data_IF_642322975439
#
_entry.id   IF_642322975439
#
_cell.length_a   1.000
_cell.length_b   1.000
_cell.length_c   1.000
_cell.angle_alpha   90.00
_cell.angle_beta   90.00
_cell.angle_gamma   90.00
#
_symmetry.space_group_name_H-M   'P 1'
#
loop_
_entity.id
_entity.type
_entity.pdbx_description
1 polymer ?
#
# COMPACT_ATOMS: atom_id res chain seq x y z
N UNK A 1 -8.62 27.09 -14.76
CA UNK A 1 -9.67 25.95 -13.99
C UNK A 1 -8.92 25.91 -12.85
N UNK A 2 -9.18 26.30 -11.55
CA UNK A 2 -8.12 25.54 -10.57
C UNK A 2 -9.02 24.06 -10.36
N UNK A 3 -8.34 22.81 -10.56
CA UNK A 3 -9.20 21.98 -10.10
C UNK A 3 -8.34 21.61 -8.67
N UNK A 4 -9.00 22.28 -7.62
CA UNK A 4 -8.96 21.62 -6.23
C UNK A 4 -8.99 20.67 -6.20
N UNK A 5 -7.82 20.33 -6.07
CA UNK A 5 -8.45 18.15 -5.22
C UNK A 5 -8.23 18.03 -3.83
N UNK A 6 -9.51 18.50 -2.74
CA UNK A 6 -9.24 17.82 -1.51
C UNK A 6 -8.92 16.81 -1.63
N UNK A 7 -7.45 16.48 -1.37
CA UNK A 7 -7.14 15.32 -0.67
C UNK A 7 -7.08 15.12 0.53
N UNK A 8 -8.72 14.81 0.72
CA UNK A 8 -9.47 14.15 1.87
C UNK A 8 -8.81 13.38 2.92
N UNK A 9 -8.31 14.02 3.88
CA UNK A 9 -7.25 13.58 4.88
C UNK A 9 -7.57 12.74 5.13
N UNK A 10 -7.31 10.72 5.39
CA UNK A 10 -7.75 10.01 5.95
C UNK A 10 -7.61 10.55 7.87
N UNK A 11 -8.88 9.64 8.06
CA UNK A 11 -9.09 9.16 9.90
C UNK A 11 -7.48 8.64 10.12
N UNK A 12 -6.74 7.50 9.61
CA UNK A 12 -5.70 6.80 9.54
C UNK A 12 -4.52 7.51 9.63
N UNK A 13 -3.36 7.19 10.16
CA UNK A 13 -2.27 7.80 9.97
C UNK A 13 -1.66 6.42 9.48
N UNK A 14 -1.63 5.50 9.94
CA UNK A 14 -1.22 4.11 9.51
C UNK A 14 -1.76 3.32 9.48
N UNK A 15 -1.54 2.48 8.75
CA UNK A 15 -2.72 0.91 8.40
C UNK A 15 -1.52 -0.98 8.11
N UNK A 16 -1.95 -1.35 9.33
CA UNK A 16 -1.34 -2.87 9.50
C UNK A 16 -2.08 -3.61 8.41
N UNK A 17 -1.64 -4.13 7.08
CA UNK A 17 -1.72 -5.09 6.13
C UNK A 17 -1.21 -6.84 6.47
N UNK A 18 -2.06 -7.63 6.35
CA UNK A 18 -1.73 -8.80 6.96
C UNK A 18 -1.67 -9.43 5.41
N UNK A 19 -0.78 -10.09 4.84
CA UNK A 19 -0.90 -10.49 3.82
C UNK A 19 0.24 -11.70 3.53
N UNK A 20 0.25 -12.59 2.71
CA UNK A 20 1.28 -13.65 2.46
C UNK A 20 2.88 -13.40 1.80
N UNK A 21 3.63 -13.89 2.02
CA UNK A 21 4.62 -14.53 1.34
C UNK A 21 4.70 -14.69 0.08
N UNK A 22 3.39 -15.46 -0.74
CA UNK A 22 3.40 -15.74 -1.72
C UNK A 22 2.10 -14.86 -3.03
N UNK A 23 2.82 -14.84 -4.07
CA UNK A 23 1.92 -14.23 -4.69
C UNK A 23 0.35 -14.90 -5.34
N UNK A 24 -0.01 -15.67 -4.37
CA UNK A 24 -1.49 -15.89 -5.11
C UNK A 24 -1.44 -16.51 -6.47
N UNK A 25 -2.25 -17.86 -7.19
CA UNK A 25 -2.35 -18.39 -8.57
C UNK A 25 -2.71 -17.19 -9.19
N UNK A 26 -3.73 -16.17 -9.44
CA UNK A 26 -4.26 -15.14 -10.24
C UNK A 26 -3.34 -13.77 -9.96
N UNK A 27 -3.49 -12.82 -11.08
CA UNK A 27 -3.02 -11.61 -11.30
C UNK A 27 -3.39 -11.12 -10.50
N UNK A 28 -4.78 -10.89 -10.35
CA UNK A 28 -5.77 -10.22 -9.49
C UNK A 28 -5.36 -10.43 -7.82
N UNK A 29 -4.37 -11.26 -7.46
CA UNK A 29 -4.10 -10.96 -6.01
C UNK A 29 -2.90 -9.48 -5.66
N UNK A 30 -2.00 -9.78 -6.59
CA UNK A 30 -0.88 -8.98 -7.54
C UNK A 30 -1.39 -7.82 -7.37
N UNK A 31 -2.28 -7.70 -8.46
CA UNK A 31 -3.30 -6.18 -8.82
C UNK A 31 -3.35 -5.59 -7.64
N UNK A 32 -4.42 -6.53 -6.78
CA UNK A 32 -5.00 -6.06 -6.02
C UNK A 32 -3.73 -4.77 -4.75
N UNK A 33 -2.75 -5.85 -4.41
CA UNK A 33 -1.78 -5.71 -3.51
C UNK A 33 -0.99 -4.13 -3.71
N UNK A 34 -1.30 -4.09 -5.01
CA UNK A 34 -0.24 -3.01 -5.90
C UNK A 34 -1.57 -1.55 -5.49
N UNK A 35 -2.68 -2.21 -6.11
CA UNK A 35 -4.09 -1.50 -5.75
C UNK A 35 -4.39 -0.74 -4.20
N UNK A 36 -4.10 -1.63 -3.57
CA UNK A 36 -3.94 -1.12 -2.05
C UNK A 36 -2.71 -0.39 -1.65
N UNK A 37 -2.02 -0.42 -1.93
CA UNK A 37 -0.53 0.66 -1.96
C UNK A 37 -0.78 1.51 -2.34
N UNK A 38 -1.17 1.62 -3.87
CA UNK A 38 -1.62 3.15 -4.05
C UNK A 38 -2.34 4.04 -3.50
N UNK A 39 -3.39 3.06 -2.82
CA UNK A 39 -4.62 4.04 -2.32
C UNK A 39 -4.02 4.13 -0.38
N UNK A 40 -2.75 3.64 -0.20
CA UNK A 40 -2.37 4.38 0.87
C UNK A 40 -1.56 5.34 0.98
N UNK A 41 -0.74 5.75 -0.42
CA UNK A 41 -0.17 6.81 -0.93
C UNK A 41 -1.22 7.82 -1.00
N UNK A 42 -2.52 7.79 -1.89
CA UNK A 42 -3.13 8.95 -1.72
C UNK A 42 -3.67 9.19 -0.99
N UNK A 43 -4.25 9.00 -0.04
CA UNK A 43 -4.40 8.96 1.32
C UNK A 43 -3.08 9.57 2.37
N UNK A 44 -2.15 9.54 2.21
CA UNK A 44 -1.10 9.77 2.87
C UNK A 44 -1.17 8.79 3.99
N UNK A 45 -1.31 7.78 4.04
CA UNK A 45 -1.20 6.92 4.87
C UNK A 45 0.17 5.83 5.11
N UNK A 46 0.92 5.57 6.07
CA UNK A 46 2.30 4.75 6.29
C UNK A 46 1.55 2.86 6.58
N UNK A 47 2.53 2.23 6.09
CA UNK A 47 2.17 0.76 6.21
C UNK A 47 2.78 0.33 7.08
N UNK A 48 2.35 -0.48 8.04
CA UNK A 48 2.81 -1.47 8.62
C UNK A 48 2.82 -2.97 8.17
N UNK A 49 3.62 -4.08 8.13
CA UNK A 49 3.06 -5.44 7.87
C UNK A 49 4.21 -6.21 8.17
N UNK A 50 4.40 -7.23 7.62
CA UNK A 50 5.51 -8.62 8.25
C UNK A 50 6.63 -8.79 7.88
N UNK A 51 7.19 -7.82 6.83
CA UNK A 51 8.58 -7.71 7.08
C UNK A 51 9.43 -8.54 5.87
N UNK A 52 8.07 -8.84 4.91
CA UNK A 52 8.75 -9.97 3.83
C UNK A 52 9.15 -9.49 2.19
N UNK A 53 9.84 -9.65 1.73
CA UNK A 53 10.51 -9.17 0.80
C UNK A 53 9.81 -9.12 -0.56
N UNK A 54 9.03 -10.60 -0.27
CA UNK A 54 8.53 -11.20 -1.63
C UNK A 54 7.03 -11.80 -1.16
N UNK A 55 5.95 -12.25 -2.52
CA UNK A 55 4.86 -11.81 -2.70
C UNK A 55 4.00 -10.79 -2.68
N UNK A 56 2.86 -11.04 -1.74
CA UNK A 56 1.88 -9.93 -1.92
C UNK A 56 2.59 -9.15 -0.77
N UNK A 57 3.04 -9.03 0.07
CA UNK A 57 4.08 -8.30 1.04
C UNK A 57 5.23 -7.82 0.17
N UNK A 58 5.85 -7.81 -0.59
CA UNK A 58 6.86 -6.85 -1.37
C UNK A 58 6.19 -6.55 -2.44
N UNK A 59 4.96 -6.27 -2.97
CA UNK A 59 4.27 -5.78 -3.66
C UNK A 59 3.44 -4.68 -3.08
N UNK A 60 3.13 -4.55 -1.88
CA UNK A 60 2.33 -3.75 -1.25
C UNK A 60 3.03 -2.34 -0.67
N UNK A 61 4.16 -3.37 -0.41
CA UNK A 61 5.41 -2.56 0.51
C UNK A 61 6.21 -1.93 -0.15
N UNK A 62 6.69 -2.26 -1.70
CA UNK A 62 6.89 -1.73 -2.57
C UNK A 62 6.39 -0.68 -3.35
N UNK A 63 4.64 -0.50 -3.32
CA UNK A 63 4.04 0.53 -3.98
C UNK A 63 3.55 1.45 -3.08
N UNK A 64 3.68 1.03 -1.96
CA UNK A 64 4.02 2.19 -0.81
C UNK A 64 5.12 2.98 -0.53
N UNK A 65 6.42 2.21 -0.74
CA UNK A 65 7.94 2.83 -0.18
C UNK A 65 7.94 3.70 -1.83
N UNK A 66 7.69 3.20 -2.81
CA UNK A 66 7.52 4.06 -4.16
C UNK A 66 6.47 5.40 -4.08
N UNK A 67 5.64 5.18 -3.24
CA UNK A 67 4.85 6.52 -3.19
C UNK A 67 5.19 7.21 -2.12
N UNK A 68 6.27 7.31 -1.34
CA UNK A 68 7.00 7.83 -0.60
C UNK A 68 5.99 7.94 0.98
N UNK A 69 5.52 6.90 1.02
CA UNK A 69 5.17 6.79 2.74
C UNK A 69 5.72 5.75 2.94
N UNK A 70 5.93 5.92 4.88
CA UNK A 70 6.74 5.16 5.53
C UNK A 70 6.10 4.03 5.74
N UNK A 71 7.38 2.50 5.34
CA UNK A 71 6.63 1.73 5.78
C UNK A 71 8.03 0.80 6.62
N UNK A 72 7.06 -0.31 7.82
CA UNK A 72 7.28 -1.06 8.66
C UNK A 72 7.07 -2.13 8.79
N UNK A 73 7.67 -2.96 8.72
CA UNK A 73 7.80 -4.29 8.46
C UNK A 73 8.64 -4.96 9.66
#
# INVERSE_FOLDING_TARGET
MEMENETQQSKFRRICVFCGSSQGKKSSYQDAAIELGRELVSRNIDLVYGGGSIGLMGLVSQAVRDGGRHVIG
#
